data_IF_541527016578
#
_entry.id   IF_541527016578
#
_cell.length_a   1.000
_cell.length_b   1.000
_cell.length_c   1.000
_cell.angle_alpha   90.00
_cell.angle_beta   90.00
_cell.angle_gamma   90.00
#
_symmetry.space_group_name_H-M   'P 1'
#
loop_
_entity.id
_entity.type
_entity.pdbx_description
1 polymer ?
#
# COMPACT_ATOMS: atom_id res chain seq x y z
N UNK A 1 -0.83 -2.76 -10.06
CA UNK A 1 -1.56 -1.67 -8.62
C UNK A 1 -2.81 -1.34 -8.39
N UNK A 2 -3.22 -0.38 -9.36
CA UNK A 2 -4.32 0.27 -9.25
C UNK A 2 -5.51 -0.55 -9.18
N UNK A 3 -5.56 -1.73 -9.62
CA UNK A 3 -6.83 -3.03 -9.57
C UNK A 3 -6.84 -3.19 -8.05
N UNK A 4 -5.81 -3.92 -7.68
CA UNK A 4 -5.57 -4.32 -6.20
C UNK A 4 -5.83 -3.18 -5.40
N UNK A 5 -5.59 -1.88 -5.02
CA UNK A 5 -6.10 -0.73 -4.81
C UNK A 5 -7.46 -0.63 -4.57
N UNK A 6 -8.25 -0.81 -5.59
CA UNK A 6 -9.81 -0.90 -5.68
C UNK A 6 -10.75 -1.25 -5.08
N UNK A 7 -9.88 -2.85 -5.40
CA UNK A 7 -10.84 -3.75 -4.47
C UNK A 7 -10.34 -3.89 -2.49
N UNK A 8 -9.26 -3.35 -2.43
CA UNK A 8 -8.80 -3.11 -1.21
C UNK A 8 -9.65 -1.94 -0.57
N UNK A 9 -9.94 -0.61 -1.33
CA UNK A 9 -10.57 0.53 -0.93
C UNK A 9 -12.25 0.32 -0.43
N UNK A 10 -12.55 -0.65 -1.63
CA UNK A 10 -14.27 -1.35 -1.12
C UNK A 10 -14.59 -2.17 -0.09
N UNK A 11 -13.50 -3.10 -0.06
CA UNK A 11 -13.40 -4.64 1.33
C UNK A 11 -13.24 -3.25 2.76
N UNK A 12 -12.34 -2.24 2.83
CA UNK A 12 -12.16 -1.58 3.82
C UNK A 12 -12.98 -0.99 4.52
N UNK A 13 -14.34 -0.24 3.60
CA UNK A 13 -15.58 0.30 4.50
C UNK A 13 -16.18 -0.79 5.12
N UNK A 14 -16.18 -1.84 4.72
CA UNK A 14 -16.74 -2.81 5.37
C UNK A 14 -16.89 -3.48 6.98
N UNK A 15 -14.92 -3.65 6.61
CA UNK A 15 -14.56 -4.36 8.02
C UNK A 15 -13.26 -3.30 8.92
N UNK A 16 -13.41 -1.80 8.11
CA UNK A 16 -12.74 -1.47 9.08
C UNK A 16 -11.18 -1.00 9.16
N UNK A 17 -10.65 -1.59 8.00
CA UNK A 17 -9.40 -1.61 7.56
C UNK A 17 -8.97 -0.29 7.39
N UNK A 18 -7.65 -0.12 8.24
CA UNK A 18 -6.54 1.26 8.00
C UNK A 18 -5.58 1.31 7.02
N UNK A 19 -4.62 -0.13 7.04
CA UNK A 19 -3.84 -0.20 6.31
C UNK A 19 -3.64 -1.54 5.45
N UNK A 20 -2.94 -1.23 4.63
CA UNK A 20 -2.11 -2.69 4.04
C UNK A 20 -0.92 -2.57 4.23
N UNK A 21 -0.63 -4.36 4.66
CA UNK A 21 0.83 -4.48 5.09
C UNK A 21 1.36 -5.41 4.45
N UNK A 22 2.88 -5.41 4.07
CA UNK A 22 3.64 -6.65 3.22
C UNK A 22 4.44 -7.01 3.33
N UNK A 23 4.87 -8.21 3.31
CA UNK A 23 6.76 -8.39 3.42
C UNK A 23 6.80 -8.72 2.57
N UNK A 24 8.10 -7.82 2.07
CA UNK A 24 8.90 -8.17 0.83
C UNK A 24 9.83 -9.43 0.95
N UNK A 25 9.66 -10.26 -0.19
CA UNK A 25 10.47 -11.47 -0.33
C UNK A 25 11.91 -10.66 -1.01
N UNK A 26 12.26 -9.91 -1.74
CA UNK A 26 13.37 -8.97 -1.82
C UNK A 26 13.71 -7.49 -1.96
N UNK A 27 14.74 -7.08 -2.50
CA UNK A 27 14.64 -5.85 -2.47
C UNK A 27 14.14 -5.51 -3.57
N UNK A 28 13.91 -5.78 -4.89
CA UNK A 28 13.20 -5.78 -5.97
C UNK A 28 11.61 -5.73 -5.55
N UNK A 29 11.08 -6.76 -5.05
CA UNK A 29 9.94 -6.68 -4.16
C UNK A 29 9.13 -5.41 -3.29
N UNK A 30 10.43 -4.94 -2.83
CA UNK A 30 10.70 -4.11 -2.17
C UNK A 30 10.26 -2.46 -2.04
N UNK A 31 11.56 -2.51 -3.20
CA UNK A 31 11.11 -1.23 -4.05
C UNK A 31 9.82 -0.99 -5.39
N UNK A 32 9.31 -1.95 -5.72
CA UNK A 32 7.76 -2.01 -6.39
C UNK A 32 6.92 -1.89 -5.56
N UNK A 33 6.96 -2.05 -3.89
CA UNK A 33 6.15 -1.40 -3.09
C UNK A 33 6.18 0.33 -2.80
N UNK A 34 7.45 0.13 -2.29
CA UNK A 34 7.73 1.59 -2.51
C UNK A 34 7.34 2.92 -3.27
N UNK A 35 7.42 2.44 -4.72
CA UNK A 35 6.97 3.26 -6.37
C UNK A 35 5.73 3.26 -5.88
N UNK A 36 4.73 1.99 -5.12
CA UNK A 36 3.14 2.40 -5.06
C UNK A 36 3.04 3.23 -4.12
N UNK A 37 3.35 3.59 -3.20
CA UNK A 37 3.22 4.25 -2.04
C UNK A 37 3.52 3.89 -0.44
N UNK A 38 4.13 2.04 -0.41
CA UNK A 38 4.10 1.98 0.89
C UNK A 38 5.38 2.00 1.01
N UNK A 39 5.84 2.12 2.90
CA UNK A 39 6.29 3.02 3.08
C UNK A 39 7.05 1.61 4.58
N UNK A 40 8.67 1.52 4.75
CA UNK A 40 9.39 0.49 5.26
C UNK A 40 9.04 0.88 7.09
N UNK A 41 8.71 -0.21 7.88
CA UNK A 41 8.72 0.25 9.00
C UNK A 41 10.30 0.68 9.10
N UNK A 42 9.92 1.60 10.62
CA UNK A 42 11.35 2.09 11.21
C UNK A 42 12.21 0.82 11.73
N UNK A 43 11.44 -0.38 12.56
CA UNK A 43 11.95 -1.62 12.89
C UNK A 43 12.70 -2.79 11.74
N UNK A 44 11.94 -2.46 10.69
CA UNK A 44 12.37 -3.49 9.46
C UNK A 44 12.01 -3.25 8.66
N UNK A 45 13.06 -2.88 7.25
CA UNK A 45 12.79 -2.23 5.96
C UNK A 45 11.92 -3.71 4.67
N UNK A 46 11.84 -4.09 5.22
CA UNK A 46 11.42 -5.46 4.12
C UNK A 46 9.80 -5.77 4.56
N UNK A 47 9.19 -4.92 6.14
CA UNK A 47 7.99 -5.10 6.21
C UNK A 47 7.39 -3.69 5.88
N UNK A 48 6.16 -3.54 4.90
CA UNK A 48 6.00 -2.07 4.62
C UNK A 48 4.21 -2.04 4.77
N UNK A 49 4.08 -0.68 4.89
CA UNK A 49 2.81 0.01 4.82
C UNK A 49 2.15 0.71 3.82
N UNK A 50 0.93 0.37 3.25
CA UNK A 50 0.09 1.76 3.25
C UNK A 50 -0.98 2.07 3.48
N UNK A 51 -1.19 3.51 4.27
CA UNK A 51 -2.46 3.87 4.62
C UNK A 51 -3.89 3.15 3.69
N UNK A 52 -5.17 3.07 4.22
CA UNK A 52 -5.83 3.71 2.95
C UNK A 52 -6.58 4.85 2.59
N UNK A 53 -6.31 5.69 3.28
CA UNK A 53 -6.99 7.06 3.01
C UNK A 53 -5.35 7.40 2.11
N UNK A 54 -3.99 6.85 1.85
CA UNK A 54 -2.91 7.48 1.26
C UNK A 54 -3.32 6.58 -0.28
N UNK A 55 -4.02 5.46 -0.31
CA UNK A 55 -4.21 4.53 -1.57
C UNK A 55 -5.69 5.54 -2.33
N UNK A 56 -6.52 5.95 -1.50
CA UNK A 56 -7.13 6.67 -1.55
C UNK A 56 -6.97 7.90 -2.68
N UNK A 57 -5.94 8.26 -1.73
CA UNK A 57 -5.40 9.97 -2.29
C UNK A 57 -4.76 9.30 -3.81
N UNK A 58 -4.07 8.45 -4.00
CA UNK A 58 -3.35 8.14 -5.22
C UNK A 58 -4.29 7.37 -6.21
N UNK A 59 -5.38 7.02 -5.70
CA UNK A 59 -6.41 7.02 -7.04
C UNK A 59 -7.12 8.07 -7.63
N UNK A 60 -7.08 8.66 -6.58
CA UNK A 60 -7.89 10.13 -7.17
C UNK A 60 -7.09 10.94 -7.67
N UNK A 61 -5.52 10.65 -7.96
CA UNK A 61 -4.56 11.90 -7.85
C UNK A 61 -3.46 10.90 -8.49
N UNK A 62 -3.64 10.20 -9.18
CA UNK A 62 -2.93 9.54 -9.93
C UNK A 62 -1.18 9.72 -10.68
N UNK A 63 0.13 9.05 -9.94
CA UNK A 63 0.97 9.84 -10.39
C UNK A 63 1.36 9.96 -11.72
N UNK A 64 1.67 11.12 -11.96
CA UNK A 64 2.38 12.02 -13.61
C UNK A 64 3.06 11.11 -13.98
#
# INVERSE_FOLDING_TARGET
MKDAFLRILMISEHIGARAVFVNAKDDNAKKFYENNGFKPLPSDSFKLLILIKDIKYTLDNPPI
#
